data_IF_006582478185
#
_entry.id   IF_006582478185
#
_cell.length_a   1.000
_cell.length_b   1.000
_cell.length_c   1.000
_cell.angle_alpha   90.00
_cell.angle_beta   90.00
_cell.angle_gamma   90.00
#
_symmetry.space_group_name_H-M   'P 1'
#
loop_
_entity.id
_entity.type
_entity.pdbx_description
1 polymer ?
#
# COMPACT_ATOMS: atom_id res chain seq x y z
N UNK A 1 14.44 17.25 -9.83
CA UNK A 1 13.55 16.17 -11.28
C UNK A 1 12.39 15.16 -10.68
N UNK A 2 11.44 15.37 -11.36
CA UNK A 2 10.18 14.56 -10.70
C UNK A 2 10.66 13.32 -10.70
N UNK A 3 10.07 12.17 -9.42
CA UNK A 3 10.71 10.83 -9.42
C UNK A 3 9.98 10.12 -10.66
N UNK A 4 10.85 8.77 -11.83
CA UNK A 4 10.07 8.04 -12.18
C UNK A 4 9.13 7.13 -11.72
N UNK A 5 7.82 7.08 -11.78
CA UNK A 5 7.05 5.95 -11.42
C UNK A 5 7.19 4.70 -11.88
N UNK A 6 6.83 3.94 -11.04
CA UNK A 6 7.33 2.21 -10.99
C UNK A 6 6.67 1.34 -11.64
N UNK A 7 6.63 0.88 -12.20
CA UNK A 7 5.38 0.06 -13.45
C UNK A 7 5.67 -1.19 -12.18
N UNK A 8 3.93 -1.37 -12.00
CA UNK A 8 4.09 -2.81 -10.90
C UNK A 8 4.24 -4.13 -11.46
N UNK A 9 3.60 -4.05 -12.50
CA UNK A 9 3.51 -5.41 -13.80
C UNK A 9 3.54 -5.04 -15.43
N UNK A 10 4.12 -5.48 -16.24
CA UNK A 10 3.83 -5.17 -17.40
C UNK A 10 3.13 -3.99 -18.23
N UNK A 11 1.57 -4.41 -17.57
CA UNK A 11 0.66 -4.10 -18.22
C UNK A 11 0.15 -3.36 -16.82
N UNK A 12 0.81 -3.24 -15.66
CA UNK A 12 0.32 -3.03 -14.35
C UNK A 12 0.71 -1.24 -14.91
N UNK A 13 -0.20 -0.62 -12.99
CA UNK A 13 -0.30 0.52 -12.88
C UNK A 13 1.29 1.12 -12.69
N UNK A 14 1.54 2.64 -12.98
CA UNK A 14 2.59 3.09 -12.76
C UNK A 14 2.64 3.91 -11.99
N UNK A 15 3.39 3.45 -10.45
CA UNK A 15 3.11 3.99 -9.32
C UNK A 15 4.48 5.06 -8.58
N UNK A 16 4.30 5.73 -7.91
CA UNK A 16 5.59 6.27 -7.00
C UNK A 16 6.23 5.04 -6.43
N UNK A 17 7.60 5.23 -6.92
CA UNK A 17 8.24 4.20 -5.76
C UNK A 17 8.38 3.82 -4.39
N UNK A 18 7.77 4.73 -3.76
CA UNK A 18 7.78 5.15 -2.46
C UNK A 18 5.73 5.56 -2.50
N UNK A 19 4.47 4.75 -1.67
CA UNK A 19 3.59 5.25 -1.70
C UNK A 19 3.41 6.04 -0.41
N UNK A 20 2.56 6.65 -0.62
CA UNK A 20 1.92 7.51 0.44
C UNK A 20 1.10 6.85 1.27
N UNK A 21 0.79 6.11 2.61
CA UNK A 21 -0.45 5.17 2.94
C UNK A 21 -1.10 6.25 3.71
N UNK A 22 -2.67 6.41 3.41
CA UNK A 22 -3.69 7.11 4.36
C UNK A 22 -4.14 6.38 5.62
N UNK A 23 -3.67 5.28 5.66
CA UNK A 23 -4.51 4.27 6.91
C UNK A 23 -5.20 5.36 8.22
N UNK A 24 -3.97 5.84 8.85
CA UNK A 24 -4.07 7.12 9.77
C UNK A 24 -4.55 8.20 10.32
N UNK A 25 -4.94 8.37 8.73
CA UNK A 25 -5.27 10.15 8.20
C UNK A 25 -6.58 10.47 9.75
N UNK A 26 -7.30 9.80 9.69
CA UNK A 26 -8.23 9.83 10.79
C UNK A 26 -8.00 10.57 12.00
N UNK A 27 -6.61 9.65 13.07
CA UNK A 27 -6.40 9.70 13.58
C UNK A 27 -5.08 11.42 13.92
N UNK A 28 -5.17 12.10 12.74
CA UNK A 28 -3.64 13.05 12.50
C UNK A 28 -4.80 14.29 13.22
N UNK A 29 -6.01 14.63 13.49
CA UNK A 29 -7.19 15.89 13.61
C UNK A 29 -6.92 16.42 12.70
N UNK A 30 -6.54 16.47 11.22
CA UNK A 30 -6.74 17.72 10.51
C UNK A 30 -7.81 17.88 9.91
N UNK A 31 -7.80 19.42 9.50
CA UNK A 31 -9.21 19.72 8.14
C UNK A 31 -8.92 19.49 7.21
N UNK A 32 -9.41 19.88 6.09
CA UNK A 32 -9.19 19.20 4.93
C UNK A 32 -8.29 20.20 4.05
N UNK A 33 -8.11 21.47 4.56
CA UNK A 33 -6.87 22.42 4.00
C UNK A 33 -5.54 21.68 4.69
N UNK A 34 -5.36 21.27 5.80
CA UNK A 34 -4.28 20.72 6.48
C UNK A 34 -3.90 19.25 5.59
N UNK A 35 -5.00 18.40 5.64
CA UNK A 35 -4.42 17.42 4.41
C UNK A 35 -4.72 17.49 3.06
N UNK A 36 -4.95 18.36 2.37
CA UNK A 36 -4.62 19.52 0.82
C UNK A 36 -2.83 19.40 1.36
N UNK A 37 -2.52 20.28 2.08
CA UNK A 37 -0.99 21.11 2.64
C UNK A 37 -0.35 19.39 1.94
N UNK A 38 -0.19 18.41 2.82
CA UNK A 38 0.23 17.34 2.60
C UNK A 38 0.12 16.34 1.66
N UNK A 39 -0.74 16.54 0.76
CA UNK A 39 -1.32 16.08 -0.25
C UNK A 39 0.29 16.73 -1.41
N UNK A 40 -0.18 18.16 -1.50
CA UNK A 40 0.90 18.76 -2.44
C UNK A 40 2.39 18.21 -1.48
N UNK A 41 2.65 18.74 -0.75
CA UNK A 41 4.12 18.80 -0.16
C UNK A 41 4.55 17.15 -0.93
N UNK A 42 3.81 15.97 -0.55
CA UNK A 42 4.03 14.86 -1.63
C UNK A 42 4.39 14.63 -2.61
N UNK A 43 3.49 15.33 -2.88
CA UNK A 43 3.64 15.18 -4.99
C UNK A 43 4.23 16.35 -5.14
N UNK A 44 5.38 17.30 -4.35
CA UNK A 44 6.12 18.21 -4.44
C UNK A 44 7.46 17.39 -4.09
N UNK A 45 7.71 16.21 -3.61
CA UNK A 45 8.31 15.41 -3.13
C UNK A 45 8.95 13.99 -4.58
N UNK A 46 7.71 14.53 -5.91
CA UNK A 46 7.91 13.12 -6.49
C UNK A 46 6.78 12.07 -6.12
N UNK A 47 5.63 12.28 -5.16
CA UNK A 47 5.24 11.29 -4.36
C UNK A 47 3.78 11.04 -4.87
N UNK A 48 3.04 10.80 -5.65
CA UNK A 48 1.51 11.35 -6.16
C UNK A 48 0.72 10.09 -6.19
N UNK A 49 1.05 8.89 -5.76
CA UNK A 49 0.81 7.83 -5.36
C UNK A 49 0.35 7.54 -3.99
N UNK A 50 -1.44 7.11 -3.86
CA UNK A 50 -1.96 7.56 -2.57
C UNK A 50 -2.82 5.85 -1.82
N UNK A 51 -2.30 5.24 -1.11
CA UNK A 51 -2.96 3.83 -0.42
C UNK A 51 -4.04 4.08 -0.13
N UNK A 52 -4.99 3.45 -0.10
CA UNK A 52 -6.18 3.52 0.80
C UNK A 52 -7.07 2.52 1.09
N UNK A 53 -8.27 2.09 1.86
CA UNK A 53 -8.94 1.10 1.80
C UNK A 53 -10.26 1.60 2.14
N UNK A 54 -11.20 1.04 1.70
CA UNK A 54 -12.83 1.29 1.99
C UNK A 54 -13.04 1.39 3.57
N UNK A 55 -12.39 0.95 4.32
CA UNK A 55 -12.68 0.67 5.90
C UNK A 55 -11.43 1.54 6.86
N UNK A 56 -11.11 2.06 6.38
CA UNK A 56 -10.39 2.73 6.88
C UNK A 56 -10.68 4.06 7.34
N UNK A 57 -10.34 4.16 9.03
CA UNK A 57 -11.17 5.03 10.10
C UNK A 57 -12.18 4.53 10.49
N UNK A 58 -12.58 3.78 10.35
CA UNK A 58 -14.44 3.13 10.37
C UNK A 58 -14.80 3.43 9.28
N UNK A 59 -14.32 3.52 7.89
CA UNK A 59 -15.08 4.10 6.82
C UNK A 59 -14.83 5.58 6.41
N UNK A 60 -14.36 6.49 7.37
CA UNK A 60 -14.33 7.61 6.81
C UNK A 60 -12.94 8.36 6.40
N UNK A 61 -11.72 7.46 6.06
CA UNK A 61 -10.71 8.26 5.80
C UNK A 61 -10.59 8.71 4.14
N UNK A 62 -11.57 7.45 3.47
CA UNK A 62 -11.81 8.17 1.71
C UNK A 62 -12.51 9.37 1.91
N UNK A 63 -13.69 9.59 2.31
CA UNK A 63 -14.33 10.81 2.21
C UNK A 63 -13.15 12.32 2.94
N UNK A 64 -12.65 11.83 4.23
CA UNK A 64 -11.32 12.94 4.57
C UNK A 64 -10.71 13.72 3.39
N UNK A 65 -10.08 12.03 2.58
CA UNK A 65 -8.80 12.57 1.07
C UNK A 65 -10.13 13.68 0.37
N UNK A 66 -11.05 12.98 0.14
CA UNK A 66 -11.98 13.83 -0.78
C UNK A 66 -12.25 14.79 -0.59
N UNK A 67 -12.08 15.59 0.87
CA UNK A 67 -12.61 16.72 0.99
C UNK A 67 -11.33 17.26 0.79
N UNK A 68 -10.46 17.03 1.20
CA UNK A 68 -8.61 17.92 0.94
C UNK A 68 -8.82 17.89 -0.83
N UNK A 69 -9.08 16.54 -1.79
CA UNK A 69 -9.17 17.01 -3.25
C UNK A 69 -10.35 17.85 -3.84
N UNK A 70 -11.44 18.29 -3.05
CA UNK A 70 -11.98 19.14 -3.49
C UNK A 70 -11.41 20.38 -3.35
N UNK A 71 -10.92 20.69 -2.79
CA UNK A 71 -10.32 21.99 -2.69
C UNK A 71 -8.67 21.87 -3.26
N UNK A 72 -8.22 21.17 -4.12
CA UNK A 72 -7.18 20.95 -4.72
C UNK A 72 -7.45 21.17 -6.18
N UNK A 73 -6.39 22.22 -6.96
CA UNK A 73 -6.71 22.18 -8.15
C UNK A 73 -6.57 20.79 -9.43
N UNK A 74 -6.73 21.17 -10.39
CA UNK A 74 -7.21 19.95 -11.40
C UNK A 74 -5.67 19.51 -11.73
N UNK A 75 -4.71 20.39 -11.85
CA UNK A 75 -3.87 19.97 -12.47
C UNK A 75 -2.87 18.97 -11.47
N UNK A 76 -3.44 19.23 -9.96
CA UNK A 76 -2.64 18.34 -8.94
C UNK A 76 -3.55 16.86 -9.02
N UNK A 77 -5.21 16.98 -8.95
CA UNK A 77 -5.96 15.74 -8.87
C UNK A 77 -5.74 14.99 -9.88
N UNK A 78 -5.26 15.63 -11.59
CA UNK A 78 -5.11 14.65 -12.52
C UNK A 78 -3.21 14.16 -12.68
N UNK A 79 -2.49 14.56 -11.66
CA UNK A 79 -1.64 13.85 -11.68
C UNK A 79 -1.49 12.75 -10.49
N UNK A 80 -2.75 12.68 -9.86
CA UNK A 80 -2.47 11.31 -8.37
C UNK A 80 -2.80 10.05 -9.36
N UNK A 81 -2.09 8.77 -8.62
CA UNK A 81 -2.61 7.41 -8.90
C UNK A 81 -3.13 7.30 -7.06
N UNK A 82 -4.87 6.67 -7.58
CA UNK A 82 -5.55 6.42 -6.06
C UNK A 82 -5.42 4.77 -6.50
N UNK A 83 -4.88 4.02 -4.87
CA UNK A 83 -5.09 3.00 -4.85
C UNK A 83 -5.75 2.70 -3.38
N UNK A 84 -7.15 1.75 -3.35
CA UNK A 84 -8.38 1.39 -2.69
C UNK A 84 -8.14 0.18 -2.64
N UNK A 85 -8.92 -0.66 -1.68
CA UNK A 85 -9.32 -1.59 -1.27
C UNK A 85 -11.03 -1.68 -1.03
N UNK A 86 -11.07 -3.34 -0.92
CA UNK A 86 -12.36 -3.71 -0.43
C UNK A 86 -12.49 -5.17 0.12
N UNK A 87 -13.36 -5.90 0.07
CA UNK A 87 -13.96 -6.74 0.90
C UNK A 87 -13.86 -7.41 2.21
N UNK A 88 -13.07 -6.68 2.91
CA UNK A 88 -13.28 -6.08 4.65
C UNK A 88 -14.26 -5.85 5.46
N UNK A 89 -15.01 -6.18 6.20
CA UNK A 89 -16.88 -5.94 6.39
C UNK A 89 -16.31 -5.66 7.83
N UNK A 90 -15.61 -4.40 8.52
CA UNK A 90 -15.48 -4.01 9.96
C UNK A 90 -16.99 -3.63 10.82
N UNK A 91 -16.80 -3.99 12.25
CA UNK A 91 -17.87 -3.78 12.86
C UNK A 91 -18.00 -1.97 13.37
N UNK A 92 -18.48 -0.93 13.45
CA UNK A 92 -18.42 0.20 13.07
C UNK A 92 -20.01 0.77 13.04
N UNK A 93 -19.49 2.43 13.69
CA UNK A 93 -20.83 2.71 14.09
C UNK A 93 -21.58 3.46 12.91
N UNK A 94 -19.94 3.66 11.41
CA UNK A 94 -20.84 3.53 9.98
C UNK A 94 -21.46 2.23 9.54
N UNK A 95 -21.38 1.04 9.79
CA UNK A 95 -22.00 -0.13 9.73
C UNK A 95 -22.70 -1.12 10.46
N UNK A 96 -23.97 -0.20 11.43
CA UNK A 96 -24.70 -0.51 12.52
C UNK A 96 -25.11 -2.10 12.37
N UNK A 97 -25.24 -2.77 11.17
CA UNK A 97 -25.60 -3.96 10.54
C UNK A 97 -24.86 -4.83 10.77
N UNK A 98 -22.95 -4.73 11.01
CA UNK A 98 -22.19 -5.62 10.81
C UNK A 98 -22.24 -5.62 12.12
N UNK A 99 -22.27 -7.14 12.91
CA UNK A 99 -22.61 -7.90 14.13
C UNK A 99 -21.23 -8.44 14.03
N UNK A 100 -20.11 -8.57 13.47
CA UNK A 100 -19.14 -9.45 13.84
C UNK A 100 -17.75 -8.94 12.26
N UNK A 101 -16.60 -8.76 12.48
CA UNK A 101 -15.69 -8.87 11.52
C UNK A 101 -15.54 -10.17 10.73
N UNK A 102 -16.25 -9.99 9.18
CA UNK A 102 -16.55 -10.79 8.19
C UNK A 102 -15.56 -10.04 7.13
N UNK A 103 -15.68 -11.34 5.97
CA UNK A 103 -15.30 -10.62 4.50
C UNK A 103 -16.37 -10.96 3.47
N UNK A 104 -16.41 -9.90 2.67
CA UNK A 104 -17.09 -10.66 1.47
C UNK A 104 -16.81 -10.01 -0.14
N UNK A 105 -16.34 -11.27 -0.67
CA UNK A 105 -15.73 -10.96 -2.00
C UNK A 105 -16.76 -11.04 -3.10
N UNK A 106 -17.96 -11.31 -3.19
CA UNK A 106 -19.19 -11.28 -3.87
C UNK A 106 -18.93 -10.23 -4.98
N UNK A 107 -19.13 -10.28 -5.84
CA UNK A 107 -19.33 -9.37 -7.33
C UNK A 107 -20.25 -8.29 -7.01
N UNK A 108 -21.18 -8.09 -6.46
CA UNK A 108 -21.94 -7.35 -5.63
C UNK A 108 -21.63 -6.24 -4.56
N UNK A 109 -21.02 -7.02 -3.81
CA UNK A 109 -20.20 -6.25 -2.77
C UNK A 109 -18.68 -5.45 -3.30
N UNK A 110 -17.81 -6.15 -4.46
CA UNK A 110 -16.75 -5.35 -4.69
C UNK A 110 -17.48 -3.86 -5.53
N UNK A 111 -18.45 -4.38 -6.58
CA UNK A 111 -18.84 -2.83 -7.61
C UNK A 111 -19.01 -1.89 -6.66
N UNK A 112 -20.12 -2.16 -5.46
CA UNK A 112 -20.71 -1.48 -4.79
C UNK A 112 -19.90 -0.74 -4.08
N UNK A 113 -18.25 -0.94 -3.48
CA UNK A 113 -17.61 -0.47 -2.56
C UNK A 113 -16.46 0.02 -3.26
N UNK A 114 -15.84 -0.61 -4.64
CA UNK A 114 -15.54 0.63 -5.54
C UNK A 114 -16.53 1.79 -5.90
N UNK A 115 -17.19 1.87 -5.98
CA UNK A 115 -18.65 2.97 -6.67
C UNK A 115 -18.40 3.75 -5.16
N UNK A 116 -18.94 3.17 -3.74
CA UNK A 116 -18.51 3.95 -2.71
C UNK A 116 -17.33 4.61 -2.54
N UNK A 117 -15.89 4.04 -2.52
CA UNK A 117 -14.80 4.72 -2.97
C UNK A 117 -14.59 6.00 -3.53
N UNK A 118 -14.90 5.48 -4.75
CA UNK A 118 -14.82 6.88 -5.90
C UNK A 118 -15.39 7.72 -5.62
N UNK A 119 -17.05 8.00 -4.64
CA UNK A 119 -17.57 9.19 -4.83
C UNK A 119 -17.09 9.70 -3.54
N UNK A 120 -16.72 8.84 -2.03
CA UNK A 120 -15.92 9.44 -1.30
C UNK A 120 -14.79 10.14 -1.59
N UNK A 121 -13.99 9.67 -1.96
CA UNK A 121 -12.80 10.09 -2.81
C UNK A 121 -12.76 11.47 -3.67
N UNK A 122 -14.05 11.48 -4.34
CA UNK A 122 -14.24 12.69 -5.26
C UNK A 122 -13.00 12.21 -6.97
N UNK A 123 -13.16 11.15 -6.82
CA UNK A 123 -12.49 10.45 -8.35
C UNK A 123 -13.10 10.01 -9.29
N UNK A 124 -12.89 10.05 -10.89
CA UNK A 124 -13.80 9.17 -11.78
C UNK A 124 -13.13 7.83 -11.07
N UNK A 125 -11.88 7.35 -11.44
CA UNK A 125 -11.00 6.40 -11.59
C UNK A 125 -10.29 5.88 -10.16
N UNK A 126 -10.20 5.20 -10.13
CA UNK A 126 -9.11 3.80 -9.28
C UNK A 126 -8.46 3.74 -10.36
N UNK A 127 -6.62 4.20 -10.07
CA UNK A 127 -5.50 3.32 -10.91
C UNK A 127 -5.39 1.81 -10.61
N UNK A 128 -5.84 1.54 -9.32
CA UNK A 128 -5.90 -0.08 -8.74
C UNK A 128 -6.61 -0.05 -7.36
N UNK A 129 -7.46 -1.39 -7.55
CA UNK A 129 -8.51 -1.88 -6.54
C UNK A 129 -7.90 -2.98 -6.54
N UNK A 130 -7.57 -3.18 -5.23
CA UNK A 130 -7.09 -4.45 -4.36
C UNK A 130 -8.47 -5.35 -3.17
N UNK A 131 -8.57 -6.70 -3.75
CA UNK A 131 -9.14 -7.42 -2.76
C UNK A 131 -8.54 -7.51 -1.24
N UNK A 132 -8.74 -6.77 -0.12
CA UNK A 132 -8.16 -6.60 0.72
C UNK A 132 -7.81 -7.52 1.67
N UNK A 133 -7.64 -8.50 1.49
CA UNK A 133 -8.23 -10.13 2.16
C UNK A 133 -8.40 -11.07 1.75
N UNK A 134 -7.99 -12.31 2.02
CA UNK A 134 -8.31 -13.49 1.52
C UNK A 134 -9.78 -13.69 2.43
N UNK A 135 -10.85 -14.48 1.20
CA UNK A 135 -12.23 -14.43 2.00
C UNK A 135 -11.92 -16.56 1.96
N UNK A 136 -12.09 -16.75 2.66
CA UNK A 136 -12.91 -18.26 2.68
C UNK A 136 -13.47 -19.04 1.75
N UNK A 137 -14.62 -17.85 1.68
CA UNK A 137 -16.08 -18.12 1.16
C UNK A 137 -16.08 -17.30 -0.78
N UNK A 138 -14.61 -16.80 -1.12
CA UNK A 138 -14.17 -16.45 -2.35
C UNK A 138 -14.56 -17.16 -3.60
N UNK A 139 -15.48 -17.13 -4.52
CA UNK A 139 -16.11 -17.33 -6.12
C UNK A 139 -14.64 -16.61 -6.77
N UNK A 140 -13.73 -17.15 -7.57
CA UNK A 140 -12.78 -16.64 -8.27
C UNK A 140 -13.63 -16.06 -9.42
N UNK A 141 -14.67 -17.05 -10.42
CA UNK A 141 -15.39 -16.36 -10.86
C UNK A 141 -16.40 -15.04 -10.91
N UNK A 142 -16.98 -15.09 -9.83
CA UNK A 142 -17.17 -14.11 -9.20
C UNK A 142 -16.54 -12.63 -8.95
N UNK A 143 -15.71 -12.64 -8.11
CA UNK A 143 -14.67 -11.58 -8.19
C UNK A 143 -14.10 -11.02 -10.11
N UNK A 144 -13.67 -11.99 -10.40
CA UNK A 144 -13.61 -11.78 -12.54
C UNK A 144 -13.93 -10.84 -12.85
N UNK A 145 -15.81 -11.65 -12.82
CA UNK A 145 -16.79 -10.81 -13.32
C UNK A 145 -16.78 -9.13 -12.97
N UNK A 146 -16.85 -8.74 -11.70
CA UNK A 146 -16.97 -7.66 -11.21
C UNK A 146 -15.60 -6.96 -11.36
N UNK A 147 -14.45 -7.44 -11.56
CA UNK A 147 -13.50 -6.74 -12.03
C UNK A 147 -14.02 -6.44 -13.35
N UNK A 148 -14.23 -6.75 -14.16
CA UNK A 148 -14.53 -7.43 -15.75
C UNK A 148 -15.57 -6.06 -15.71
N UNK A 149 -16.58 -5.62 -14.99
CA UNK A 149 -17.75 -4.57 -15.25
C UNK A 149 -16.82 -3.69 -14.64
N UNK A 150 -16.25 -3.52 -13.82
CA UNK A 150 -15.27 -2.06 -12.98
C UNK A 150 -14.61 -1.44 -14.46
N UNK A 151 -13.96 -2.40 -14.62
CA UNK A 151 -13.13 -2.23 -15.97
C UNK A 151 -13.84 -1.59 -17.13
N UNK A 152 -14.51 -2.60 -17.49
CA UNK A 152 -15.70 -1.83 -18.77
C UNK A 152 -16.16 -0.48 -18.28
N UNK A 153 -16.87 -0.02 -17.34
CA UNK A 153 -17.45 0.97 -16.82
C UNK A 153 -16.34 2.43 -16.31
N UNK A 154 -14.82 2.13 -16.96
CA UNK A 154 -13.79 3.13 -16.70
C UNK A 154 -13.65 3.12 -15.14
N UNK A 155 -14.00 2.63 -14.52
CA UNK A 155 -14.12 2.77 -12.71
C UNK A 155 -12.62 2.78 -12.03
N UNK A 156 -12.46 1.58 -12.75
CA UNK A 156 -10.75 1.19 -12.22
C UNK A 156 -9.87 -0.04 -13.32
N UNK A 157 -8.45 0.92 -13.34
CA UNK A 157 -7.70 0.80 -14.25
C UNK A 157 -7.33 -0.86 -14.01
N UNK A 158 -6.84 -1.14 -13.00
CA UNK A 158 -6.39 -2.14 -12.52
C UNK A 158 -6.56 -2.97 -11.49
N UNK A 159 -6.74 -4.35 -11.53
CA UNK A 159 -7.02 -5.01 -10.22
C UNK A 159 -5.53 -5.41 -9.40
N UNK A 160 -5.83 -5.74 -8.15
CA UNK A 160 -4.73 -6.90 -7.22
C UNK A 160 -5.20 -7.45 -6.36
N UNK A 161 -4.65 -8.13 -5.14
CA UNK A 161 -5.02 -8.60 -3.97
C UNK A 161 -3.92 -8.13 -2.78
N UNK A 162 -4.04 -8.62 -1.38
CA UNK A 162 -3.64 -8.08 -0.60
C UNK A 162 -3.71 -9.32 0.43
N UNK A 163 -2.32 -9.44 1.05
CA UNK A 163 -1.89 -10.84 2.22
C UNK A 163 -2.58 -11.98 1.46
N UNK A 164 -2.66 -12.37 -0.18
CA UNK A 164 -2.98 -13.57 -0.49
C UNK A 164 -2.05 -14.51 -0.46
N UNK A 165 -1.81 -15.74 -0.30
CA UNK A 165 -1.07 -17.36 -0.27
C UNK A 165 -0.66 -17.20 -1.85
N UNK A 166 0.75 -17.69 -2.24
CA UNK A 166 0.92 -18.21 -3.64
C UNK A 166 -0.25 -18.83 -4.23
N UNK A 167 -1.00 -19.91 -3.78
CA UNK A 167 -2.10 -20.39 -4.38
C UNK A 167 -3.40 -19.81 -4.22
N UNK A 168 -3.85 -18.62 -3.26
CA UNK A 168 -4.51 -18.03 -3.64
C UNK A 168 -4.92 -17.51 -4.48
N UNK A 169 -3.09 -16.56 -5.08
CA UNK A 169 -3.30 -15.61 -6.06
C UNK A 169 -3.27 -16.44 -7.19
N UNK A 170 -2.88 -17.51 -7.86
CA UNK A 170 -2.94 -18.11 -8.70
C UNK A 170 -4.28 -19.27 -8.78
N UNK A 171 -5.19 -18.81 -7.71
CA UNK A 171 -6.53 -19.37 -7.96
C UNK A 171 -7.10 -17.91 -8.41
N UNK A 172 -6.72 -16.84 -8.48
CA UNK A 172 -7.41 -15.65 -9.07
C UNK A 172 -7.33 -15.09 -10.15
N UNK A 173 -5.62 -15.52 -9.99
CA UNK A 173 -5.05 -14.71 -11.95
C UNK A 173 -5.64 -15.79 -12.95
N UNK A 174 -5.91 -17.15 -12.41
CA UNK A 174 -6.29 -18.04 -13.29
C UNK A 174 -7.69 -17.19 -14.32
N UNK A 175 -8.19 -16.58 -13.30
CA UNK A 175 -9.59 -15.86 -13.85
C UNK A 175 -9.08 -14.57 -14.60
N UNK A 176 -8.46 -13.88 -14.36
CA UNK A 176 -8.43 -12.13 -14.57
C UNK A 176 -6.95 -11.72 -14.26
N UNK A 177 -6.38 -11.24 -14.70
CA UNK A 177 -4.83 -10.34 -14.44
C UNK A 177 -4.71 -9.51 -13.18
N UNK A 178 -3.87 -9.43 -12.35
CA UNK A 178 -3.60 -9.21 -11.23
C UNK A 178 -2.54 -8.62 -11.30
N UNK A 179 -1.83 -7.50 -11.11
CA UNK A 179 -0.89 -6.82 -11.06
C UNK A 179 -0.07 -6.29 -9.88
N UNK A 180 -0.51 -7.11 -8.57
CA UNK A 180 0.15 -7.03 -7.05
C UNK A 180 -0.51 -7.65 -5.82
N UNK A 181 0.19 -8.19 -5.30
CA UNK A 181 -0.09 -8.50 -3.85
C UNK A 181 0.50 -7.90 -3.01
N UNK A 182 0.04 -6.75 -2.17
CA UNK A 182 0.05 -6.05 -1.38
C UNK A 182 0.23 -6.67 0.17
N UNK A 183 1.70 -7.13 0.70
CA UNK A 183 1.50 -7.81 2.24
C UNK A 183 2.86 -6.79 2.73
N UNK A 184 2.51 -8.00 4.27
CA UNK A 184 3.18 -7.12 5.01
C UNK A 184 4.73 -7.60 5.09
N UNK A 185 6.01 -6.85 4.75
CA UNK A 185 6.86 -7.47 4.73
C UNK A 185 8.08 -5.80 6.07
N UNK A 186 8.74 -6.99 6.89
CA UNK A 186 9.64 -5.70 7.62
C UNK A 186 10.17 -6.76 7.87
N UNK A 187 11.50 -6.22 8.93
CA UNK A 187 12.96 -7.62 9.61
C UNK A 187 12.07 -8.17 10.66
N UNK A 188 11.35 -7.61 11.22
CA UNK A 188 10.04 -8.39 12.22
C UNK A 188 8.78 -9.10 11.76
N UNK A 189 8.91 -9.05 10.39
CA UNK A 189 7.86 -9.69 9.61
C UNK A 189 8.05 -10.60 8.25
N UNK A 190 8.79 -11.72 8.36
CA UNK A 190 9.68 -12.37 7.00
C UNK A 190 8.59 -13.30 6.92
N UNK A 191 7.99 -13.77 6.99
CA UNK A 191 7.27 -14.59 6.57
C UNK A 191 7.07 -15.24 4.47
N UNK A 192 6.91 -13.52 4.37
CA UNK A 192 6.91 -13.37 2.66
C UNK A 192 8.29 -13.88 1.90
N UNK A 193 9.53 -14.26 2.63
CA UNK A 193 11.06 -14.66 2.20
C UNK A 193 10.98 -15.95 2.19
N UNK A 194 9.94 -16.49 3.22
CA UNK A 194 9.99 -18.22 2.96
C UNK A 194 8.81 -18.74 2.63
N UNK A 195 8.19 -18.52 2.29
CA UNK A 195 6.16 -18.99 2.24
C UNK A 195 5.60 -19.42 0.77
N UNK A 196 7.36 -18.55 -0.63
CA UNK A 196 7.32 -19.01 -1.64
C UNK A 196 6.25 -17.67 -1.77
N UNK A 197 5.73 -16.34 -1.60
CA UNK A 197 5.03 -15.53 -2.25
C UNK A 197 6.02 -14.50 -3.12
N UNK A 198 7.09 -13.75 -2.24
CA UNK A 198 8.39 -13.28 -3.24
C UNK A 198 8.97 -14.03 -4.40
N UNK A 199 8.96 -15.54 -4.79
CA UNK A 199 9.21 -16.30 -5.82
C UNK A 199 8.44 -16.10 -6.94
N UNK A 200 7.36 -16.18 -5.96
CA UNK A 200 6.27 -16.32 -7.68
C UNK A 200 5.94 -15.09 -7.91
N UNK A 201 5.87 -14.14 -7.19
CA UNK A 201 5.85 -12.56 -7.39
C UNK A 201 7.25 -12.09 -8.78
N UNK A 202 8.15 -12.70 -8.28
CA UNK A 202 9.18 -12.10 -9.19
C UNK A 202 9.32 -13.32 -10.29
N UNK A 203 8.76 -14.34 -10.55
CA UNK A 203 8.98 -15.10 -11.23
C UNK A 203 7.71 -14.68 -12.69
N UNK A 204 6.53 -14.24 -11.82
CA UNK A 204 5.98 -13.48 -12.60
C UNK A 204 5.52 -12.08 -13.00
N UNK A 205 7.14 -11.34 -12.68
CA UNK A 205 7.57 -9.87 -12.73
C UNK A 205 6.63 -9.39 -12.25
N UNK A 206 5.81 -9.26 -11.36
CA UNK A 206 5.27 -8.48 -10.47
C UNK A 206 5.54 -8.26 -9.44
N UNK A 207 5.46 -6.96 -8.85
CA UNK A 207 6.34 -6.16 -8.07
C UNK A 207 4.97 -5.92 -6.71
N UNK A 208 5.26 -6.52 -5.45
CA UNK A 208 4.69 -6.91 -4.32
C UNK A 208 4.71 -5.30 -3.94
N UNK A 209 3.47 -4.59 -3.21
CA UNK A 209 3.26 -2.93 -2.67
C UNK A 209 3.78 -3.54 -1.37
N UNK A 210 4.26 -3.01 -0.28
CA UNK A 210 4.80 -3.62 1.16
C UNK A 210 3.75 -2.64 1.82
N UNK A 211 3.13 -2.90 2.46
CA UNK A 211 2.43 -1.97 4.18
C UNK A 211 3.41 -2.58 5.21
N UNK A 212 3.12 -1.08 6.12
CA UNK A 212 3.94 -1.32 7.29
C UNK A 212 5.64 -1.42 7.22
N UNK A 213 6.17 -0.84 6.32
CA UNK A 213 7.69 -0.83 5.67
C UNK A 213 8.50 -0.91 7.52
N UNK A 214 7.92 -0.18 8.53
CA UNK A 214 8.75 0.04 9.44
C UNK A 214 7.74 -0.63 10.89
N UNK A 215 7.24 -1.97 11.01
CA UNK A 215 6.50 -2.21 11.54
C UNK A 215 5.21 -1.57 12.56
N UNK A 216 4.76 -0.61 11.79
CA UNK A 216 4.35 0.58 12.56
C UNK A 216 4.65 1.52 13.16
N UNK A 217 6.26 1.75 13.24
CA UNK A 217 7.04 2.30 13.78
C UNK A 217 8.12 1.48 14.61
N UNK A 218 7.52 0.28 14.98
CA UNK A 218 8.58 -0.40 16.31
C UNK A 218 9.65 -0.73 15.72
N UNK A 219 10.63 -0.37 14.34
CA UNK A 219 11.83 -0.71 13.92
C UNK A 219 12.45 0.46 15.03
N UNK A 220 11.83 1.27 14.97
CA UNK A 220 12.43 2.92 15.31
C UNK A 220 12.47 3.34 16.93
N UNK A 221 11.43 2.51 17.54
CA UNK A 221 10.81 3.19 19.07
C UNK A 221 10.08 1.88 19.38
N UNK A 222 9.88 1.00 19.33
CA UNK A 222 9.51 -0.25 19.62
C UNK A 222 10.67 -0.83 20.85
N UNK A 223 10.06 -1.14 22.04
CA UNK A 223 10.80 -2.01 23.19
C UNK A 223 10.79 -3.57 23.15
N UNK A 224 10.81 -4.38 22.89
CA UNK A 224 10.54 -5.59 22.67
C UNK A 224 12.49 -6.03 22.20
N UNK A 225 12.52 -7.53 22.88
CA UNK A 225 14.12 -7.45 22.63
C UNK A 225 14.70 -7.41 20.91
N UNK A 226 13.90 -8.11 20.22
CA UNK A 226 13.55 -7.96 18.79
C UNK A 226 13.47 -7.23 17.97
N UNK A 227 12.73 -5.77 18.46
CA UNK A 227 12.94 -4.50 18.02
C UNK A 227 14.36 -3.74 18.87
N UNK A 228 14.33 -3.95 19.38
CA UNK A 228 15.84 -3.47 20.12
C UNK A 228 17.01 -4.16 19.39
N UNK A 229 17.15 -5.30 19.05
CA UNK A 229 18.08 -5.50 18.32
C UNK A 229 18.38 -5.40 16.98
N UNK A 230 16.93 -4.90 16.00
CA UNK A 230 16.84 -4.97 14.76
C UNK A 230 17.18 -2.73 14.83
N UNK A 231 16.88 -2.60 15.82
CA UNK A 231 17.44 -0.89 15.97
C UNK A 231 18.79 -0.61 16.09
N UNK A 232 19.39 -1.83 16.73
CA UNK A 232 20.97 -1.90 17.09
C UNK A 232 21.47 -1.62 15.17
N UNK A 233 21.49 -3.04 14.89
CA UNK A 233 21.81 -3.03 13.55
C UNK A 233 21.16 -1.71 12.89
N UNK A 234 19.96 -1.38 12.16
CA UNK A 234 19.82 -0.64 11.64
C UNK A 234 20.52 1.05 12.14
N UNK A 235 20.48 1.34 13.37
CA UNK A 235 21.71 2.05 13.59
C UNK A 235 23.04 1.96 13.36
N UNK A 236 23.74 1.01 13.11
CA UNK A 236 25.32 0.94 12.84
C UNK A 236 25.57 0.95 11.39
N UNK A 237 24.38 0.68 10.64
CA UNK A 237 24.37 0.57 8.96
C UNK A 237 23.81 1.41 8.60
N UNK A 238 23.22 2.48 9.25
CA UNK A 238 22.99 3.62 8.91
C UNK A 238 23.88 5.17 9.37
N UNK A 239 24.87 5.04 10.09
CA UNK A 239 25.93 5.58 10.77
C UNK A 239 26.80 5.12 9.07
N UNK A 240 27.47 4.30 9.09
CA UNK A 240 28.30 3.76 7.93
C UNK A 240 27.52 4.44 6.61
N UNK A 241 26.60 4.62 6.21
CA UNK A 241 25.92 5.24 4.83
C UNK A 241 25.12 6.59 5.00
N UNK A 242 25.99 7.06 6.72
CA UNK A 242 25.49 8.34 6.92
C UNK A 242 23.84 9.18 6.42
N UNK A 243 22.95 7.80 7.27
CA UNK A 243 21.65 7.87 6.58
C UNK A 243 20.78 8.00 7.74
N UNK A 244 19.56 8.19 7.89
CA UNK A 244 18.58 7.82 8.89
C UNK A 244 18.61 6.22 8.85
N UNK A 245 18.04 5.52 10.11
CA UNK A 245 17.90 4.15 10.59
C UNK A 245 16.69 4.04 9.47
N UNK A 246 15.39 4.99 9.09
CA UNK A 246 14.56 4.71 8.36
C UNK A 246 14.67 4.96 7.39
N UNK A 247 15.76 5.11 6.65
CA UNK A 247 16.19 4.95 5.65
C UNK A 247 16.95 3.27 4.92
N UNK A 248 17.68 3.14 5.94
CA UNK A 248 18.38 1.89 5.84
C UNK A 248 16.86 0.61 5.88
N UNK A 249 16.03 1.00 6.75
CA UNK A 249 14.62 0.16 6.91
C UNK A 249 13.65 -0.24 5.54
N UNK A 250 13.81 0.76 4.96
CA UNK A 250 13.44 1.05 3.34
C UNK A 250 14.35 0.48 2.09
N UNK A 251 15.67 0.62 2.64
CA UNK A 251 16.60 0.15 1.40
C UNK A 251 16.73 -1.21 1.71
N UNK A 252 16.23 -1.64 2.54
CA UNK A 252 16.54 -3.18 2.88
C UNK A 252 15.34 -4.04 2.12
N UNK A 253 13.88 -3.37 2.39
CA UNK A 253 12.96 -3.70 1.52
C UNK A 253 13.44 -3.43 0.10
N UNK A 254 13.67 -2.71 -0.48
CA UNK A 254 14.54 -1.64 -2.13
C UNK A 254 15.53 -2.94 -2.38
N UNK A 255 16.02 -3.59 -1.79
CA UNK A 255 17.32 -4.73 -2.26
C UNK A 255 16.67 -6.02 -2.67
N UNK A 256 15.27 -6.31 -2.65
CA UNK A 256 15.01 -7.60 -2.55
C UNK A 256 14.69 -7.58 -4.38
N UNK A 257 15.11 -8.61 -4.93
CA UNK A 257 14.93 -9.21 -6.17
C UNK A 257 13.31 -8.89 -6.67
N UNK A 258 12.42 -9.02 -5.73
CA UNK A 258 11.05 -8.49 -6.43
C UNK A 258 10.74 -7.55 -6.63
N UNK A 259 11.61 -6.29 -6.48
CA UNK A 259 11.28 -4.81 -6.53
C UNK A 259 10.21 -4.42 -5.73
N UNK A 260 9.91 -4.74 -4.24
CA UNK A 260 8.94 -4.07 -3.21
C UNK A 260 8.55 -2.43 -3.87
N UNK A 261 7.63 -1.97 -3.76
CA UNK A 261 7.11 -0.81 -3.38
C UNK A 261 6.21 -0.44 -2.09
N UNK A 262 7.14 -0.10 -1.27
CA UNK A 262 6.76 0.21 0.09
C UNK A 262 5.90 0.85 0.23
N UNK A 263 4.87 0.96 1.04
CA UNK A 263 3.63 1.84 1.35
C UNK A 263 3.86 2.68 2.69
N UNK A 264 4.67 4.43 2.91
CA UNK A 264 4.69 4.70 4.04
C UNK A 264 3.71 5.59 4.31
N UNK A 265 2.92 5.40 5.68
CA UNK A 265 2.17 5.50 6.53
C UNK A 265 1.89 6.97 7.72
N UNK A 266 3.42 7.31 7.15
CA UNK A 266 3.79 9.03 8.35
C UNK A 266 2.84 10.21 7.76
N UNK A 267 2.71 11.22 8.28
CA UNK A 267 2.13 12.48 8.40
C UNK A 267 3.10 13.36 8.30
N UNK A 268 4.85 12.94 8.81
CA UNK A 268 6.00 13.26 8.68
C UNK A 268 6.05 13.49 7.48
N UNK A 269 6.38 14.80 6.74
CA UNK A 269 6.99 14.66 5.38
C UNK A 269 8.72 14.59 5.79
N UNK A 270 9.58 14.46 6.89
CA UNK A 270 10.56 13.96 6.87
C UNK A 270 10.50 12.69 7.10
N UNK A 271 9.60 11.93 7.08
CA UNK A 271 9.71 10.82 7.10
C UNK A 271 9.62 9.81 5.53
N UNK A 272 8.85 10.64 4.77
CA UNK A 272 8.77 10.53 3.27
C UNK A 272 9.90 10.37 2.61
N UNK A 273 10.70 11.68 2.87
CA UNK A 273 11.95 12.08 2.45
C UNK A 273 13.23 11.08 2.99
N UNK A 274 13.22 10.44 3.80
CA UNK A 274 14.06 9.45 4.12
C UNK A 274 13.70 8.05 3.65
N UNK A 275 12.18 7.80 3.48
CA UNK A 275 12.03 6.82 2.84
C UNK A 275 12.32 6.89 1.33
N UNK A 276 12.43 7.96 0.86
CA UNK A 276 13.11 8.60 -0.46
C UNK A 276 14.31 8.14 -1.20
N UNK A 277 15.32 8.87 0.08
CA UNK A 277 16.58 8.64 0.09
C UNK A 277 16.96 6.97 -0.04
N UNK A 278 16.06 6.29 0.37
CA UNK A 278 16.88 4.87 0.35
C UNK A 278 16.91 4.39 -1.17
N UNK A 279 16.17 4.91 -2.42
CA UNK A 279 15.94 5.00 -3.34
C UNK A 279 17.80 4.69 -4.08
N UNK A 280 18.55 5.67 -3.02
CA UNK A 280 20.12 6.08 -3.28
C UNK A 280 20.92 5.20 -2.56
N UNK A 281 20.35 4.21 -1.61
CA UNK A 281 21.15 3.48 -1.27
C UNK A 281 21.17 1.85 -1.26
N UNK A 282 22.57 1.60 -1.74
CA UNK A 282 22.31 0.04 -1.93
C UNK A 282 23.27 -0.82 -1.33
N UNK A 283 22.26 -1.53 -0.17
CA UNK A 283 23.02 -2.89 0.75
C UNK A 283 23.66 -3.77 0.10
N UNK A 284 24.95 -3.76 0.68
CA UNK A 284 25.79 -5.06 0.03
C UNK A 284 25.11 -6.93 0.79
N UNK A 285 25.71 -7.67 1.04
CA UNK A 285 25.01 -8.79 0.87
C UNK A 285 25.21 -9.04 3.15
N UNK A 286 25.88 -8.17 3.73
CA UNK A 286 26.50 -8.15 4.67
C UNK A 286 26.02 -7.47 5.86
N UNK A 287 25.18 -5.97 4.96
CA UNK A 287 24.59 -5.25 5.80
C UNK A 287 22.90 -5.62 5.50
N UNK A 288 22.85 -6.08 4.82
CA UNK A 288 21.26 -6.52 4.42
C UNK A 288 21.31 -8.03 5.22
N UNK A 289 21.97 -8.79 5.71
CA UNK A 289 22.06 -9.91 6.69
C UNK A 289 21.85 -9.29 7.75
N UNK A 290 22.57 -8.31 8.55
CA UNK A 290 23.30 -8.38 9.42
C UNK A 290 21.76 -7.16 9.86
N UNK A 291 20.63 -6.49 9.27
CA UNK A 291 19.46 -6.11 9.82
C UNK A 291 18.39 -7.64 10.18
N UNK A 292 18.43 -8.63 9.24
CA UNK A 292 17.65 -9.94 9.31
C UNK A 292 17.85 -10.49 10.73
N UNK A 293 20.03 -10.74 10.99
CA UNK A 293 19.83 -11.77 12.62
C UNK A 293 19.32 -11.30 13.80
#
# INVERSE_FOLDING_TARGET
MPLPLTSLAADGPRLSPIVAGAWRMADWGWNAQQRLRWIEQCAELGVTSFDHADIYGGYSVEALFGEALALAPSSLRERLQIVSKCGIKLVATARPQHRIKHYDSSAAHIVASAEASLRALRVERLELLLIHRPDALMDADEVALAFEALRAAGKVAHFGVSNFTPAQFELLASRTPLVTNQIELHPLQRAPLADGTLDQLQRLRIRPMIWSPLAGGALLTGQGEAERRVQAALARIAQRHGCASATIAFAWLLRLPSRPVPVSGSRRIEALREALDALRITLDAQDWTEVWQ
#
